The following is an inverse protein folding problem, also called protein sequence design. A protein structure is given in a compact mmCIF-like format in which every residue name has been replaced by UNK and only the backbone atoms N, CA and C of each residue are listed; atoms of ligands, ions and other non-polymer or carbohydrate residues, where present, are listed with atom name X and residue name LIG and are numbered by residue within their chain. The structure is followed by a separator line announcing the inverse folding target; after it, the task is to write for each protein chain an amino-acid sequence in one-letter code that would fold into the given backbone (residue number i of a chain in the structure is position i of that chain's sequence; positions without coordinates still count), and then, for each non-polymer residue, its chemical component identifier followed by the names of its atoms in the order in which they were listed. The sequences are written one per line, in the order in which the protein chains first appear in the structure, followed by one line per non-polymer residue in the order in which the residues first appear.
data_IF_731195089599
#
_entry.id   IF_731195089599
#
_cell.length_a   1.000
_cell.length_b   1.000
_cell.length_c   1.000
_cell.angle_alpha   90.00
_cell.angle_beta   90.00
_cell.angle_gamma   90.00
#
_symmetry.space_group_name_H-M   'P 1'
#
loop_
_entity.id
_entity.type
_entity.pdbx_description
1 polymer ?
#
# COMPACT_ATOMS: atom_id res chain seq x y z
N UNK A 1 9.21 -1.99 -21.63
CA UNK A 1 8.72 -1.06 -22.17
C UNK A 1 9.15 0.22 -23.52
N UNK A 2 8.42 1.33 -23.47
CA UNK A 2 8.68 2.37 -24.21
C UNK A 2 9.31 2.90 -23.66
N UNK A 3 10.58 3.47 -23.83
CA UNK A 3 11.05 4.69 -23.02
C UNK A 3 10.35 5.89 -22.92
N UNK A 4 9.35 6.49 -23.61
CA UNK A 4 8.51 7.42 -23.86
C UNK A 4 7.46 7.30 -22.24
N UNK A 5 7.10 6.10 -22.32
CA UNK A 5 6.00 6.05 -21.19
C UNK A 5 7.10 6.05 -19.64
N UNK A 6 8.37 5.78 -19.75
CA UNK A 6 9.31 5.93 -18.65
C UNK A 6 9.15 7.38 -18.22
N UNK A 7 9.19 8.72 -19.37
CA UNK A 7 9.66 9.64 -19.07
C UNK A 7 8.52 10.50 -18.58
N UNK A 8 7.22 10.26 -19.51
CA UNK A 8 5.56 10.35 -19.33
C UNK A 8 5.33 10.64 -18.10
N UNK A 9 5.96 8.91 -17.51
CA UNK A 9 5.65 8.75 -15.72
C UNK A 9 6.40 9.97 -14.93
N UNK A 10 7.25 9.91 -14.61
CA UNK A 10 8.66 10.87 -14.43
C UNK A 10 7.66 11.79 -13.86
N UNK A 11 7.68 12.55 -15.64
CA UNK A 11 7.12 13.78 -15.20
C UNK A 11 5.70 14.51 -14.00
N UNK A 12 4.82 13.06 -14.15
CA UNK A 12 3.51 13.33 -13.97
C UNK A 12 3.58 12.83 -12.55
N UNK A 13 4.39 12.11 -11.89
CA UNK A 13 5.27 11.86 -10.71
C UNK A 13 5.64 13.24 -10.24
N UNK A 14 6.50 14.12 -10.67
CA UNK A 14 7.05 15.01 -10.10
C UNK A 14 6.18 16.21 -9.39
N UNK A 15 4.24 16.22 -10.46
CA UNK A 15 3.45 16.94 -10.20
C UNK A 15 2.35 16.31 -9.43
N UNK A 16 2.43 15.35 -9.13
CA UNK A 16 1.19 14.91 -8.14
C UNK A 16 1.78 13.76 -6.96
N UNK A 17 1.16 13.96 -6.32
CA UNK A 17 1.06 14.05 -4.72
C UNK A 17 0.25 12.71 -4.08
N UNK A 18 -0.40 11.83 -5.09
CA UNK A 18 -0.63 10.37 -4.54
C UNK A 18 -0.55 9.81 -5.89
N UNK A 19 -0.18 8.31 -5.13
CA UNK A 19 0.39 7.33 -6.49
C UNK A 19 -0.28 6.23 -5.65
N UNK A 20 -0.44 4.91 -6.51
CA UNK A 20 -1.61 4.05 -6.51
C UNK A 20 -0.14 3.07 -7.43
N UNK A 21 0.24 2.20 -7.09
CA UNK A 21 1.20 1.45 -8.18
C UNK A 21 0.77 -0.18 -7.79
N UNK A 22 0.70 -0.71 -8.77
CA UNK A 22 -0.23 -2.08 -9.38
C UNK A 22 1.21 -2.57 -9.97
N UNK A 23 1.27 -3.95 -9.24
CA UNK A 23 2.77 -4.74 -9.93
C UNK A 23 2.07 -6.17 -10.27
N UNK A 24 2.90 -6.48 -11.92
CA UNK A 24 2.28 -7.86 -12.43
C UNK A 24 2.35 -8.57 -11.96
N UNK A 25 3.68 -9.17 -11.19
CA UNK A 25 3.88 -10.31 -10.42
C UNK A 25 2.18 -11.05 -9.23
N UNK A 26 1.79 -9.87 -8.62
CA UNK A 26 0.54 -10.55 -8.36
C UNK A 26 -0.46 -10.22 -9.11
N UNK A 27 -0.67 -9.43 -10.08
CA UNK A 27 -1.39 -10.12 -10.95
C UNK A 27 -1.32 -11.24 -11.34
N UNK A 28 -0.27 -11.79 -11.95
CA UNK A 28 0.00 -13.20 -12.82
C UNK A 28 -0.46 -14.01 -11.66
N UNK A 29 -0.28 -14.07 -10.68
CA UNK A 29 -0.86 -15.09 -9.28
C UNK A 29 -1.91 -15.04 -8.99
N UNK A 30 -2.74 -14.19 -9.78
CA UNK A 30 -4.60 -13.89 -9.36
C UNK A 30 -4.29 -13.24 -8.02
N UNK A 31 -3.39 -12.39 -7.49
CA UNK A 31 -4.08 -11.91 -6.04
C UNK A 31 -4.70 -10.56 -6.28
N UNK A 32 -5.37 -10.16 -6.01
CA UNK A 32 -6.25 -8.97 -6.14
C UNK A 32 -6.59 -8.23 -4.63
N UNK A 33 -6.51 -7.16 -4.26
CA UNK A 33 -5.31 -6.07 -5.10
C UNK A 33 -4.28 -6.14 -5.48
N UNK A 34 -4.12 -5.77 -6.19
CA UNK A 34 -2.71 -6.32 -7.69
C UNK A 34 -1.79 -4.64 -7.28
N UNK A 35 -2.06 -4.09 -5.75
CA UNK A 35 -1.55 -3.12 -5.54
C UNK A 35 -0.44 -3.16 -4.66
N UNK A 36 1.57 -2.75 -5.13
CA UNK A 36 2.58 -2.91 -4.16
C UNK A 36 2.52 -1.55 -3.64
N UNK A 37 2.06 -1.68 -2.07
CA UNK A 37 1.79 -1.07 -0.72
C UNK A 37 3.49 -0.66 -0.40
N UNK A 38 4.65 -1.15 -0.99
CA UNK A 38 5.90 -0.04 -0.44
C UNK A 38 5.76 0.95 -1.02
N UNK A 39 5.45 0.88 -2.59
CA UNK A 39 5.74 1.69 -3.50
C UNK A 39 4.69 2.97 -3.64
N UNK A 40 3.41 2.47 -3.29
CA UNK A 40 2.66 3.57 -3.19
C UNK A 40 2.57 4.32 -2.10
N UNK A 41 1.65 5.26 -1.75
CA UNK A 41 1.87 6.45 -0.89
C UNK A 41 0.92 8.18 -1.44
N UNK A 42 0.74 8.84 -0.34
CA UNK A 42 0.29 9.97 -0.51
C UNK A 42 0.75 10.93 0.05
N UNK A 43 1.44 12.12 -0.51
CA UNK A 43 2.17 13.26 0.18
C UNK A 43 1.48 13.96 1.11
N UNK A 44 1.77 14.64 2.23
CA UNK A 44 1.08 15.09 3.29
C UNK A 44 -0.14 14.08 4.25
N UNK A 45 0.12 13.10 4.07
CA UNK A 45 -1.21 12.18 4.67
C UNK A 45 -1.77 12.50 6.17
N UNK A 46 -0.77 13.19 6.66
CA UNK A 46 -1.28 14.02 8.17
C UNK A 46 -2.28 14.39 7.81
N UNK A 47 -2.55 15.09 7.03
CA UNK A 47 -3.74 15.88 6.72
C UNK A 47 -4.96 15.38 6.29
N UNK A 48 -5.18 14.43 5.99
CA UNK A 48 -6.25 13.03 5.59
C UNK A 48 -6.58 12.57 6.68
N UNK A 49 -5.66 11.48 7.72
CA UNK A 49 -5.68 10.99 8.90
C UNK A 49 -5.95 11.22 10.18
N UNK A 50 -6.42 11.39 11.08
CA UNK A 50 -5.89 11.66 12.51
C UNK A 50 -5.00 11.09 13.10
N UNK A 51 -4.12 11.39 13.70
CA UNK A 51 -2.72 10.92 14.40
C UNK A 51 -2.61 9.30 15.15
N UNK A 52 -3.89 8.89 15.32
CA UNK A 52 -3.64 7.75 15.91
C UNK A 52 -4.08 6.49 14.26
N UNK A 53 -4.79 6.81 13.55
CA UNK A 53 -4.49 6.04 12.82
C UNK A 53 -3.53 5.98 11.32
N UNK A 54 -2.40 7.31 11.54
CA UNK A 54 -1.64 7.40 10.96
C UNK A 54 -0.12 6.77 11.70
N UNK A 55 -0.53 6.50 13.03
CA UNK A 55 0.60 5.83 14.00
C UNK A 55 0.27 4.26 13.23
N UNK A 56 -0.59 4.02 12.90
CA UNK A 56 -1.63 2.68 13.43
C UNK A 56 -1.11 1.94 11.80
N UNK A 57 -0.99 3.01 10.73
CA UNK A 57 -0.83 2.83 8.86
C UNK A 57 1.06 2.71 9.09
N UNK A 58 1.63 3.89 9.69
CA UNK A 58 3.13 3.25 9.70
C UNK A 58 3.47 2.08 10.10
N UNK A 59 3.06 1.58 11.43
CA UNK A 59 3.42 0.55 12.23
C UNK A 59 3.14 -0.62 11.08
N UNK A 60 2.17 -0.71 10.69
CA UNK A 60 1.71 -1.66 9.25
C UNK A 60 2.58 -1.53 8.10
N UNK A 61 2.83 -0.32 7.90
CA UNK A 61 3.97 -0.27 6.77
C UNK A 61 5.25 -0.40 6.52
N UNK A 62 5.72 -0.61 8.34
CA UNK A 62 7.25 -0.99 8.46
C UNK A 62 7.02 -2.51 8.57
N UNK A 63 6.16 -3.15 9.00
CA UNK A 63 5.98 -4.46 8.97
C UNK A 63 5.97 -5.06 7.48
N UNK A 64 5.68 -4.79 6.28
CA UNK A 64 4.82 -5.31 5.32
C UNK A 64 6.26 -4.42 4.15
N UNK A 65 7.23 -3.46 4.53
CA UNK A 65 8.42 -3.55 4.09
C UNK A 65 9.28 -4.34 4.11
N UNK A 66 9.38 -5.46 5.48
CA UNK A 66 10.19 -6.51 5.36
C UNK A 66 9.72 -7.19 4.39
N UNK A 67 8.66 -7.42 4.21
CA UNK A 67 8.30 -8.56 2.93
C UNK A 67 8.90 -8.22 1.63
N UNK A 68 8.77 -9.32 0.84
CA UNK A 68 8.02 -8.92 -0.37
C UNK A 68 6.98 -8.22 -0.85
N UNK A 69 6.48 -7.71 -2.12
CA UNK A 69 5.25 -7.35 -2.51
C UNK A 69 4.40 -8.77 -2.61
N UNK A 70 4.49 -9.68 -2.82
CA UNK A 70 3.43 -10.54 -2.91
C UNK A 70 3.06 -10.91 -1.79
N UNK A 71 4.47 -11.45 -0.74
CA UNK A 71 3.90 -11.65 0.78
C UNK A 71 3.77 -10.95 1.43
N UNK A 72 3.58 -9.41 0.97
CA UNK A 72 3.01 -8.26 1.98
C UNK A 72 1.70 -8.07 1.64
N UNK A 73 1.36 -8.77 0.66
CA UNK A 73 0.00 -8.48 0.01
C UNK A 73 -0.65 -10.15 0.21
N UNK A 74 -0.37 -11.03 0.62
CA UNK A 74 -1.04 -12.21 0.98
C UNK A 74 -1.27 -12.08 2.30
N UNK A 75 -0.27 -11.36 3.22
CA UNK A 75 -0.12 -11.44 4.63
C UNK A 75 -1.48 -10.36 4.61
N UNK A 76 -1.75 -9.01 4.31
CA UNK A 76 -2.50 -8.18 4.51
C UNK A 76 -4.16 -8.26 4.12
N UNK A 77 -3.61 -9.47 2.88
CA UNK A 77 -5.75 -10.10 2.56
C UNK A 77 -5.92 -11.27 4.02
N UNK A 78 -5.19 -11.50 4.12
CA UNK A 78 -5.13 -12.67 5.04
C UNK A 78 -5.65 -11.89 6.28
N UNK A 79 -4.83 -10.91 6.81
CA UNK A 79 -5.44 -10.28 8.28
C UNK A 79 -6.57 -9.79 8.13
N UNK A 80 -7.04 -8.74 6.94
CA UNK A 80 -8.54 -7.86 6.33
C UNK A 80 -9.37 -9.10 6.10
N UNK A 81 -8.78 -10.38 5.92
CA UNK A 81 -10.61 -11.19 5.75
C UNK A 81 -11.06 -11.74 7.25
N UNK A 82 -10.05 -11.22 8.46
CA UNK A 82 -10.44 -11.57 10.20
C UNK A 82 -11.45 -10.45 10.50
N UNK A 83 -11.35 -9.46 9.68
CA UNK A 83 -12.03 -8.29 10.35
C UNK A 83 -12.59 -7.74 8.97
N UNK A 84 -14.27 -7.09 9.75
CA UNK A 84 -15.38 -6.60 9.20
C UNK A 84 -14.96 -5.23 8.53
N UNK A 85 -14.26 -4.09 9.36
CA UNK A 85 -14.03 -3.02 8.62
C UNK A 85 -12.29 -2.79 9.62
N UNK A 86 -11.67 -1.63 8.56
CA UNK A 86 -10.02 -0.88 9.02
C UNK A 86 -9.70 -0.86 10.64
N UNK A 87 -10.96 -0.43 10.93
CA UNK A 87 -10.71 0.09 12.85
C UNK A 87 -11.08 -1.02 13.32
N UNK A 88 -11.50 -2.54 13.08
CA UNK A 88 -11.69 -4.35 13.64
C UNK A 88 -10.35 -4.11 13.66
N UNK A 89 -9.60 -4.05 12.32
CA UNK A 89 -8.51 -4.73 11.72
C UNK A 89 -7.09 -4.14 12.41
N UNK A 90 -7.65 -2.61 12.74
CA UNK A 90 -6.15 -1.96 13.54
C UNK A 90 -6.45 -2.05 14.88
N UNK A 91 -7.58 -2.90 15.61
CA UNK A 91 -7.43 -2.76 16.93
C UNK A 91 -7.00 -4.08 17.74
N UNK A 92 -6.95 -5.52 16.39
CA UNK A 92 -6.43 -6.23 16.69
C UNK A 92 -5.12 -6.73 16.58
N UNK A 93 -4.29 -5.40 15.39
CA UNK A 93 -3.02 -4.98 15.51
C UNK A 93 -2.21 -4.56 17.07
N UNK A 94 -2.62 -4.19 17.45
CA UNK A 94 -2.52 -3.53 19.14
C UNK A 94 -2.48 -4.58 20.04
N UNK A 95 -3.22 -5.90 19.86
CA UNK A 95 -3.34 -6.92 20.69
C UNK A 95 -1.95 -8.28 20.64
#
# INVERSE_FOLDING_TARGET
GSRMDEVIFEEFKGTGNSEVILDRKLSDKRTFPAIDITRSGTRKEELLVDKGTLAKMWVLRRILMQMGPVDAMEFLIDKLKNSKSNDDFFDQMNS
#
